data_IF_009244088922
#
_entry.id   IF_009244088922
#
_cell.length_a   1.000
_cell.length_b   1.000
_cell.length_c   1.000
_cell.angle_alpha   90.00
_cell.angle_beta   90.00
_cell.angle_gamma   90.00
#
_symmetry.space_group_name_H-M   'P 1'
#
loop_
_entity.id
_entity.type
_entity.pdbx_description
1 polymer ?
#
# COMPACT_ATOMS: atom_id res chain seq x y z
N UNK A 1 -27.95 -46.46 33.76
CA UNK A 1 -27.04 -47.07 32.59
C UNK A 1 -26.35 -45.61 32.40
N UNK A 2 -24.87 -45.93 32.42
CA UNK A 2 -23.64 -44.56 31.74
C UNK A 2 -23.54 -45.43 30.41
N UNK A 3 -23.76 -44.97 29.26
CA UNK A 3 -23.34 -44.85 27.80
C UNK A 3 -22.03 -44.90 27.71
N UNK A 4 -21.66 -45.87 27.84
CA UNK A 4 -20.09 -45.19 26.87
C UNK A 4 -19.43 -45.38 25.93
N UNK A 5 -18.78 -44.11 25.56
CA UNK A 5 -18.02 -44.01 24.14
C UNK A 5 -17.50 -45.15 23.55
N UNK A 6 -17.97 -45.35 22.53
CA UNK A 6 -17.27 -46.30 21.66
C UNK A 6 -15.87 -45.65 21.10
N UNK A 7 -14.71 -46.37 20.86
CA UNK A 7 -13.61 -46.27 20.34
C UNK A 7 -13.81 -45.49 19.00
N UNK A 8 -15.01 -46.05 17.86
CA UNK A 8 -15.51 -45.79 16.68
C UNK A 8 -15.81 -44.15 16.34
N UNK A 9 -17.01 -44.11 17.80
CA UNK A 9 -17.01 -42.61 17.63
C UNK A 9 -15.69 -41.75 17.86
N UNK A 10 -15.25 -42.14 18.67
CA UNK A 10 -13.64 -41.16 19.10
C UNK A 10 -13.05 -40.92 17.34
N UNK A 11 -12.74 -42.10 16.94
CA UNK A 11 -12.20 -42.17 15.55
C UNK A 11 -13.02 -41.16 15.07
N UNK A 12 -14.29 -41.94 14.68
CA UNK A 12 -14.98 -40.43 13.68
C UNK A 12 -14.88 -39.16 13.79
N UNK A 13 -15.39 -38.78 14.90
CA UNK A 13 -14.81 -37.44 15.42
C UNK A 13 -13.48 -36.40 14.86
N UNK A 14 -12.60 -37.48 15.18
CA UNK A 14 -11.48 -36.83 15.22
C UNK A 14 -11.41 -36.32 13.32
N UNK A 15 -11.68 -37.56 13.07
CA UNK A 15 -11.32 -37.54 11.07
C UNK A 15 -12.26 -36.29 10.54
N UNK A 16 -13.03 -36.38 10.83
CA UNK A 16 -14.12 -35.18 10.95
C UNK A 16 -13.63 -34.13 11.07
N UNK A 17 -12.98 -33.55 12.73
CA UNK A 17 -12.28 -32.64 12.74
C UNK A 17 -11.53 -31.95 12.29
N UNK A 18 -10.31 -32.83 11.56
CA UNK A 18 -9.32 -32.99 10.22
C UNK A 18 -9.60 -32.85 9.21
N UNK A 19 -10.84 -33.08 8.68
CA UNK A 19 -10.95 -32.61 7.58
C UNK A 19 -11.50 -31.21 7.90
N UNK A 20 -12.34 -31.13 8.45
CA UNK A 20 -12.81 -29.46 8.92
C UNK A 20 -11.83 -28.09 8.81
N UNK A 21 -10.41 -29.23 9.68
CA UNK A 21 -9.43 -27.95 10.06
C UNK A 21 -8.59 -28.18 8.36
N UNK A 22 -8.80 -29.01 7.83
CA UNK A 22 -7.91 -29.06 6.23
C UNK A 22 -8.77 -27.69 5.26
N UNK A 23 -9.56 -27.96 5.22
CA UNK A 23 -10.85 -26.78 4.19
C UNK A 23 -10.53 -25.74 4.85
N UNK A 24 -10.80 -25.57 6.63
CA UNK A 24 -10.90 -23.92 7.16
C UNK A 24 -9.66 -23.12 7.12
N UNK A 25 -8.26 -24.15 6.98
CA UNK A 25 -6.75 -23.15 6.80
C UNK A 25 -6.75 -23.06 5.64
N UNK A 26 -7.36 -23.20 4.49
CA UNK A 26 -6.89 -23.38 2.65
C UNK A 26 -7.75 -21.99 2.39
N UNK A 27 -8.94 -21.75 3.10
CA UNK A 27 -9.74 -20.93 2.79
C UNK A 27 -9.37 -19.34 3.06
N UNK A 28 -8.74 -19.21 4.17
CA UNK A 28 -8.49 -17.96 4.87
C UNK A 28 -7.31 -17.37 4.00
N UNK A 29 -6.42 -17.83 3.22
CA UNK A 29 -5.09 -17.21 2.57
C UNK A 29 -5.72 -16.76 1.45
N UNK A 30 -6.96 -17.30 0.99
CA UNK A 30 -7.38 -16.58 -0.21
C UNK A 30 -8.06 -15.39 -0.29
N UNK A 31 -9.07 -14.95 0.73
CA UNK A 31 -9.62 -14.53 1.26
C UNK A 31 -9.06 -13.35 1.78
N UNK A 32 -7.95 -13.08 2.21
CA UNK A 32 -6.53 -11.97 2.57
C UNK A 32 -6.29 -11.28 1.59
N UNK A 33 -5.90 -12.35 0.66
CA UNK A 33 -5.44 -11.36 -0.93
C UNK A 33 -6.49 -10.69 -1.52
N UNK A 34 -8.08 -10.95 -1.77
CA UNK A 34 -9.04 -10.26 -2.11
C UNK A 34 -8.67 -8.90 -1.59
N UNK A 35 -8.86 -9.38 -0.38
CA UNK A 35 -9.57 -8.10 0.92
C UNK A 35 -8.59 -6.91 0.49
N UNK A 36 -6.94 -7.66 0.29
CA UNK A 36 -6.11 -6.77 0.30
C UNK A 36 -5.89 -6.09 -1.10
N UNK A 37 -6.25 -6.41 -1.86
CA UNK A 37 -6.51 -5.92 -3.07
C UNK A 37 -7.12 -4.56 -3.22
N UNK A 38 -9.20 -5.33 -2.13
CA UNK A 38 -10.23 -4.03 -2.27
C UNK A 38 -9.53 -2.93 -1.62
N UNK A 39 -8.62 -3.05 -0.29
CA UNK A 39 -8.21 -2.14 0.71
C UNK A 39 -7.38 -1.01 -0.14
N UNK A 40 -6.56 -1.57 -0.83
CA UNK A 40 -5.45 -1.15 -1.68
C UNK A 40 -6.17 -0.19 -2.65
N UNK A 41 -6.97 -0.64 -3.36
CA UNK A 41 -8.03 -0.09 -4.65
C UNK A 41 -8.66 1.22 -4.04
N UNK A 42 -9.24 1.02 -2.91
CA UNK A 42 -9.65 2.00 -1.93
C UNK A 42 -8.84 3.04 -1.28
N UNK A 43 -7.66 3.04 -1.10
CA UNK A 43 -6.55 3.58 -0.19
C UNK A 43 -6.51 4.63 -1.77
N UNK A 44 -6.05 3.87 -2.56
CA UNK A 44 -5.69 5.07 -3.89
C UNK A 44 -6.70 5.88 -4.05
N UNK A 45 -8.10 5.27 -4.49
CA UNK A 45 -9.06 5.99 -4.57
C UNK A 45 -9.65 7.16 -3.89
N UNK A 46 -9.49 7.17 -2.58
CA UNK A 46 -9.08 7.88 -1.51
C UNK A 46 -7.95 9.31 -1.76
N UNK A 47 -7.03 8.63 -1.78
CA UNK A 47 -5.97 9.48 -2.30
C UNK A 47 -6.29 10.13 -3.53
N UNK A 48 -6.45 9.32 -4.72
CA UNK A 48 -6.73 10.39 -5.86
C UNK A 48 -8.03 11.75 -5.33
N UNK A 49 -8.87 11.44 -4.64
CA UNK A 49 -9.60 12.57 -4.55
C UNK A 49 -9.01 14.04 -3.66
N UNK A 50 -7.85 13.57 -2.46
CA UNK A 50 -7.27 13.94 -2.03
C UNK A 50 -6.28 14.87 -2.96
N UNK A 51 -5.47 14.07 -3.32
CA UNK A 51 -4.60 14.56 -4.91
C UNK A 51 -5.51 16.31 -5.46
N UNK A 52 -6.27 15.73 -5.84
CA UNK A 52 -7.22 16.53 -7.21
C UNK A 52 -7.50 17.49 -5.95
N UNK A 53 -8.36 17.68 -4.91
CA UNK A 53 -8.37 18.42 -4.18
C UNK A 53 -7.53 19.71 -3.77
N UNK A 54 -6.01 19.13 -3.52
CA UNK A 54 -4.59 19.66 -3.10
C UNK A 54 -4.46 20.10 -4.17
N UNK A 55 -4.40 19.54 -5.66
CA UNK A 55 -4.28 20.87 -6.56
C UNK A 55 -4.88 21.61 -7.08
N UNK A 56 -6.22 21.75 -6.86
CA UNK A 56 -6.93 22.95 -6.67
C UNK A 56 -6.90 23.89 -6.04
N UNK A 57 -6.60 23.87 -4.98
CA UNK A 57 -6.15 24.74 -4.12
C UNK A 57 -4.89 25.48 -4.06
N UNK A 58 -3.70 24.51 -4.60
CA UNK A 58 -2.08 24.79 -4.77
C UNK A 58 -1.49 24.93 -6.43
N UNK A 59 -2.38 24.36 -7.13
CA UNK A 59 -2.26 24.70 -8.31
C UNK A 59 -0.90 23.29 -8.84
N UNK A 60 -0.42 22.66 -7.83
CA UNK A 60 -0.12 21.88 -8.45
C UNK A 60 -0.13 20.07 -6.95
N UNK A 61 0.78 19.10 -7.53
CA UNK A 61 0.30 17.68 -6.19
C UNK A 61 1.89 17.90 -5.41
N UNK A 62 1.32 17.32 -4.37
CA UNK A 62 2.25 17.12 -2.98
C UNK A 62 3.29 16.75 -3.96
N UNK A 63 4.72 17.23 -3.33
CA UNK A 63 6.27 16.91 -3.96
C UNK A 63 6.76 17.27 -5.12
N UNK A 64 5.69 18.36 -6.02
CA UNK A 64 6.19 18.79 -7.49
C UNK A 64 7.01 20.16 -7.02
N UNK A 65 6.97 20.68 -5.87
CA UNK A 65 7.82 21.77 -5.46
C UNK A 65 8.41 21.53 -4.14
N UNK A 66 9.61 20.91 -4.65
CA UNK A 66 10.91 20.76 -3.87
C UNK A 66 11.33 21.90 -3.17
N UNK A 67 10.71 22.74 -1.94
CA UNK A 67 11.18 23.42 -1.16
C UNK A 67 12.67 23.38 -0.97
N UNK A 68 13.43 23.79 -0.45
CA UNK A 68 14.96 23.56 -0.08
C UNK A 68 15.12 22.72 1.19
N UNK A 69 14.38 23.04 2.04
CA UNK A 69 14.52 22.53 3.34
C UNK A 69 13.94 21.13 3.48
N UNK A 70 13.05 20.21 2.52
CA UNK A 70 13.05 18.86 1.93
C UNK A 70 13.86 18.34 1.31
N UNK A 71 14.85 18.96 1.30
CA UNK A 71 16.19 18.20 0.47
C UNK A 71 17.08 17.05 1.05
N UNK A 72 16.99 16.86 2.15
CA UNK A 72 17.88 16.16 3.13
C UNK A 72 16.85 14.89 3.48
N UNK A 73 15.89 14.45 3.35
CA UNK A 73 14.56 13.76 3.56
C UNK A 73 14.01 13.36 2.53
N UNK A 74 13.44 13.93 2.01
CA UNK A 74 12.29 14.01 1.10
C UNK A 74 13.27 12.89 -0.66
N UNK A 75 14.24 13.11 -0.46
CA UNK A 75 15.37 12.76 -1.72
C UNK A 75 14.98 11.22 -2.00
N UNK A 76 14.15 10.38 -1.46
CA UNK A 76 13.75 8.97 -1.92
C UNK A 76 12.68 8.48 -1.39
N UNK A 77 11.54 9.43 -1.41
CA UNK A 77 10.58 8.86 -0.59
C UNK A 77 9.53 10.00 -0.75
N UNK A 78 8.78 10.23 -1.84
CA UNK A 78 7.58 11.07 -2.46
C UNK A 78 6.59 10.49 -1.34
N UNK A 79 5.81 9.39 -0.98
CA UNK A 79 4.89 8.91 -0.58
C UNK A 79 4.65 10.05 1.46
N UNK A 80 6.06 9.54 1.69
CA UNK A 80 6.84 10.07 2.71
C UNK A 80 6.20 11.93 3.34
N UNK A 81 6.31 12.78 1.83
CA UNK A 81 6.15 14.08 1.27
C UNK A 81 4.37 14.10 1.49
N UNK A 82 3.46 13.33 0.50
CA UNK A 82 2.54 13.07 0.34
C UNK A 82 1.91 12.93 1.16
N UNK A 83 2.06 12.14 2.52
CA UNK A 83 1.37 12.04 3.66
C UNK A 83 1.47 13.11 4.32
N UNK A 84 2.61 14.04 4.52
CA UNK A 84 2.81 15.12 5.40
C UNK A 84 1.80 16.45 4.28
N UNK A 85 2.20 16.61 3.02
CA UNK A 85 1.29 17.57 2.48
C UNK A 85 -0.29 17.45 2.36
N UNK A 86 -0.35 15.74 2.40
CA UNK A 86 -2.16 15.80 2.72
C UNK A 86 -2.86 16.09 4.04
N UNK A 87 -2.31 15.78 5.54
CA UNK A 87 -2.72 15.21 6.93
C UNK A 87 -2.54 16.49 7.67
N UNK A 88 -0.51 17.46 7.37
CA UNK A 88 -0.26 18.16 8.59
C UNK A 88 0.09 19.26 7.48
N UNK A 89 -0.37 19.44 6.57
CA UNK A 89 -0.03 21.03 5.52
C UNK A 89 -0.66 22.04 6.37
N UNK A 90 -1.08 23.01 5.28
CA UNK A 90 -2.09 23.82 5.50
C UNK A 90 -3.13 23.85 5.50
N UNK A 91 -3.97 23.08 4.95
CA UNK A 91 -5.13 22.36 5.25
C UNK A 91 -5.17 20.44 4.97
N UNK A 92 -5.56 20.12 5.61
CA UNK A 92 -5.95 18.54 5.81
C UNK A 92 -6.76 18.26 4.60
N UNK A 93 -6.75 17.35 3.66
CA UNK A 93 -7.23 16.60 2.62
C UNK A 93 -8.05 15.20 2.65
N UNK A 94 -7.13 14.64 3.45
CA UNK A 94 -7.22 13.33 4.04
C UNK A 94 -7.18 12.54 5.48
N UNK A 95 -7.88 11.85 6.02
CA UNK A 95 -7.31 11.11 7.54
C UNK A 95 -7.53 9.56 6.64
N UNK A 96 -6.10 9.09 7.24
CA UNK A 96 -5.87 7.70 7.06
C UNK A 96 -6.08 7.03 8.41
N UNK A 97 -6.66 5.93 8.27
CA UNK A 97 -7.19 4.77 9.38
C UNK A 97 -5.86 4.51 10.05
N UNK A 98 -5.99 4.45 10.95
CA UNK A 98 -4.44 4.22 11.97
C UNK A 98 -3.88 2.50 11.41
N UNK A 99 -3.96 1.84 10.28
CA UNK A 99 -3.84 0.42 9.68
C UNK A 99 -3.42 0.52 8.28
N UNK A 100 -3.73 1.73 7.79
CA UNK A 100 -3.36 2.51 6.82
C UNK A 100 -2.14 3.03 6.35
N UNK A 101 -1.44 3.82 7.55
CA UNK A 101 0.11 4.19 7.96
C UNK A 101 1.29 3.71 8.64
N UNK A 102 2.48 3.59 8.35
CA UNK A 102 2.93 3.32 9.33
C UNK A 102 4.57 3.98 9.46
N UNK A 103 4.84 3.96 10.13
CA UNK A 103 6.58 4.59 10.42
C UNK A 103 7.38 3.94 9.80
N UNK A 104 8.42 4.32 9.14
CA UNK A 104 9.55 4.00 8.75
C UNK A 104 10.36 4.62 9.20
N UNK A 105 11.60 4.65 10.03
CA UNK A 105 13.02 4.72 10.55
C UNK A 105 14.25 4.42 9.70
N UNK A 106 14.37 6.04 8.89
CA UNK A 106 15.61 5.75 8.28
C UNK A 106 16.52 5.89 9.15
N UNK A 107 17.91 5.18 9.30
CA UNK A 107 19.26 5.03 9.77
C UNK A 107 19.52 6.22 10.66
N UNK A 108 20.02 6.16 11.60
CA UNK A 108 20.25 7.34 13.02
C UNK A 108 19.41 7.77 13.30
N UNK A 109 18.09 7.00 13.76
CA UNK A 109 17.26 7.75 14.83
C UNK A 109 16.78 8.61 14.84
N UNK A 110 16.89 9.32 13.63
CA UNK A 110 16.19 10.84 13.70
C UNK A 110 15.29 11.18 12.86
N UNK A 111 15.15 10.56 11.82
CA UNK A 111 14.19 10.42 10.45
C UNK A 111 12.64 9.79 10.75
N UNK A 112 11.55 10.10 11.35
CA UNK A 112 10.36 9.54 11.00
C UNK A 112 9.48 9.75 9.80
N UNK A 113 9.92 8.98 8.66
CA UNK A 113 8.29 9.01 7.71
C UNK A 113 7.20 8.47 8.01
N UNK A 114 6.16 9.11 8.34
CA UNK A 114 4.76 8.16 7.84
C UNK A 114 4.59 7.98 6.75
N UNK A 115 4.25 6.92 6.50
CA UNK A 115 4.06 5.86 4.71
C UNK A 115 2.88 6.13 4.75
N UNK A 116 2.08 5.68 3.35
CA UNK A 116 0.78 5.20 3.53
C UNK A 116 1.10 3.51 2.92
N UNK A 117 0.34 2.41 3.48
CA UNK A 117 0.88 0.93 3.03
C UNK A 117 -0.52 0.87 2.20
N UNK A 118 -0.22 -0.04 1.59
CA UNK A 118 -1.42 -1.05 0.52
C UNK A 118 -1.58 -2.18 1.44
N UNK A 119 -2.87 -2.58 0.86
CA UNK A 119 -3.77 -3.79 1.75
C UNK A 119 -2.72 -5.28 2.20
N UNK A 120 -1.39 -5.17 1.43
CA UNK A 120 -0.64 -6.19 1.88
C UNK A 120 0.71 -6.23 2.31
N UNK A 121 0.35 -4.48 2.93
CA UNK A 121 1.87 -4.36 4.15
C UNK A 121 2.95 -3.71 3.46
N UNK A 122 2.66 -3.10 2.11
CA UNK A 122 3.73 -2.51 1.69
C UNK A 122 3.63 -1.32 1.28
N UNK A 123 4.53 -0.49 1.34
CA UNK A 123 4.48 1.12 0.92
C UNK A 123 3.82 1.41 -0.59
N UNK A 124 3.08 1.97 -0.40
CA UNK A 124 2.43 2.34 -1.87
C UNK A 124 3.30 3.55 -2.66
N UNK A 125 3.42 2.93 -3.66
CA UNK A 125 4.19 4.63 -4.56
C UNK A 125 3.65 4.94 -5.06
N UNK A 126 4.17 6.38 -5.10
CA UNK A 126 3.86 7.94 -5.53
C UNK A 126 5.08 8.64 -6.22
N UNK A 127 4.74 9.12 -7.67
CA UNK A 127 5.63 10.10 -8.22
C UNK A 127 4.83 10.94 -8.85
N UNK A 128 5.12 12.26 -8.05
CA UNK A 128 4.54 13.37 -9.04
C UNK A 128 5.54 14.24 -10.03
N UNK A 129 4.65 14.87 -10.72
CA UNK A 129 4.95 15.87 -11.87
C UNK A 129 6.46 16.66 -11.37
N UNK A 130 7.54 16.32 -10.82
CA UNK A 130 8.83 17.23 -10.69
C UNK A 130 9.48 17.72 -11.95
N UNK A 131 10.10 18.35 -11.98
CA UNK A 131 10.90 18.40 -13.39
C UNK A 131 12.14 18.04 -13.54
N UNK A 132 12.83 17.21 -12.34
CA UNK A 132 13.71 16.59 -12.01
C UNK A 132 13.83 15.11 -11.65
N UNK A 133 13.06 14.70 -12.02
CA UNK A 133 13.12 12.94 -11.90
C UNK A 133 13.91 12.15 -13.23
N UNK A 134 14.86 12.18 -12.99
CA UNK A 134 15.67 11.14 -13.50
C UNK A 134 15.46 9.96 -13.00
N UNK A 135 14.63 8.91 -13.47
CA UNK A 135 14.08 7.74 -12.62
C UNK A 135 14.93 7.44 -12.10
N UNK A 136 14.90 7.00 -10.36
CA UNK A 136 15.35 7.09 -9.66
C UNK A 136 15.17 5.53 -9.23
N UNK A 137 16.40 4.38 -10.16
CA UNK A 137 16.41 3.14 -10.48
C UNK A 137 16.12 2.33 -8.77
N UNK A 138 14.80 1.77 -8.81
CA UNK A 138 14.54 0.93 -7.37
C UNK A 138 13.07 0.52 -7.40
N UNK A 139 11.95 1.17 -8.22
CA UNK A 139 10.71 0.19 -7.64
C UNK A 139 9.74 0.44 -9.20
N UNK A 140 9.02 -0.26 -9.75
CA UNK A 140 7.51 -0.14 -10.43
C UNK A 140 7.44 1.16 -10.39
N UNK A 141 6.96 1.77 -11.54
CA UNK A 141 7.01 1.83 -12.50
C UNK A 141 8.27 2.27 -13.32
N UNK A 142 9.19 1.51 -14.06
CA UNK A 142 10.72 1.89 -14.62
C UNK A 142 10.68 3.16 -15.27
N UNK A 143 10.36 4.19 -14.63
CA UNK A 143 9.91 5.31 -14.79
C UNK A 143 8.54 6.08 -14.97
N UNK A 144 8.45 7.46 -14.74
CA UNK A 144 7.68 7.76 -14.92
C UNK A 144 6.09 7.51 -16.09
N UNK A 145 4.96 7.42 -16.31
CA UNK A 145 4.46 7.04 -16.63
C UNK A 145 3.45 8.07 -17.07
N UNK A 146 3.08 9.04 -15.92
CA UNK A 146 1.82 10.37 -16.46
C UNK A 146 2.93 11.71 -16.46
N UNK A 147 2.66 12.14 -17.14
CA UNK A 147 4.03 13.38 -17.42
C UNK A 147 3.19 14.47 -17.24
N UNK A 148 1.99 14.68 -16.77
CA UNK A 148 0.80 15.33 -16.75
C UNK A 148 0.33 15.78 -15.16
N UNK A 149 0.03 14.42 -14.47
CA UNK A 149 -0.53 14.12 -13.34
C UNK A 149 0.64 13.80 -11.94
N UNK A 150 0.20 12.35 -11.44
CA UNK A 150 1.01 11.99 -10.87
C UNK A 150 0.99 10.21 -11.00
N UNK A 151 1.54 9.34 -10.83
CA UNK A 151 2.00 8.15 -10.46
C UNK A 151 1.79 7.23 -9.18
N UNK A 152 0.32 6.68 -9.05
CA UNK A 152 0.21 5.97 -7.90
C UNK A 152 0.28 4.45 -8.24
N UNK A 153 0.83 3.29 -7.30
CA UNK A 153 0.99 2.16 -7.18
C UNK A 153 1.42 1.06 -6.51
N UNK A 154 0.99 0.12 -6.59
CA UNK A 154 1.80 -1.20 -5.41
C UNK A 154 2.01 -2.41 -6.59
N UNK A 155 2.87 -2.66 -5.89
CA UNK A 155 3.32 -4.32 -5.85
C UNK A 155 2.51 -5.71 -5.93
N UNK A 156 1.33 -5.42 -5.90
CA UNK A 156 0.50 -6.22 -5.50
C UNK A 156 0.34 -7.15 -4.37
N UNK A 157 0.13 -8.42 -4.60
CA UNK A 157 -0.15 -9.70 -3.71
C UNK A 157 1.43 -10.23 -3.77
N UNK A 158 2.26 -10.20 -4.87
CA UNK A 158 3.42 -11.14 -5.32
C UNK A 158 4.72 -10.34 -4.49
N UNK A 159 4.49 -9.24 -3.93
CA UNK A 159 5.08 -7.75 -3.18
C UNK A 159 6.78 -7.52 -4.04
N UNK A 160 6.64 -7.63 -5.73
CA UNK A 160 7.80 -7.80 -6.75
C UNK A 160 8.17 -6.73 -7.07
N UNK A 161 8.82 -5.78 -6.86
CA UNK A 161 8.93 -4.68 -8.45
C UNK A 161 9.11 -5.60 -9.28
N UNK A 162 8.84 -5.64 -10.40
CA UNK A 162 8.52 -6.70 -11.54
C UNK A 162 8.67 -6.16 -12.89
N UNK A 163 9.57 -5.44 -12.87
CA UNK A 163 10.34 -4.09 -13.94
C UNK A 163 10.45 -5.10 -15.74
N UNK A 164 9.28 -5.10 -16.32
CA UNK A 164 8.70 -5.67 -17.38
C UNK A 164 8.09 -6.85 -17.79
N UNK A 165 8.00 -7.21 -16.81
CA UNK A 165 7.87 -8.90 -17.51
C UNK A 165 6.14 -9.07 -16.80
N UNK A 166 5.69 -9.02 -15.70
CA UNK A 166 4.58 -9.76 -15.00
C UNK A 166 3.44 -8.90 -14.51
N UNK A 167 3.52 -7.89 -14.55
CA UNK A 167 2.72 -6.51 -13.87
C UNK A 167 0.89 -7.00 -13.79
N UNK A 168 0.54 -8.44 -13.94
CA UNK A 168 -0.87 -8.50 -13.99
C UNK A 168 -0.99 -8.81 -12.65
N UNK A 169 -0.15 -8.57 -11.64
CA UNK A 169 -0.76 -8.35 -10.34
C UNK A 169 -1.04 -6.96 -9.90
N UNK A 170 -0.16 -6.49 -10.21
CA UNK A 170 0.54 -4.51 -10.39
C UNK A 170 -0.99 -4.36 -9.81
N UNK A 171 -1.38 -3.03 -8.96
CA UNK A 171 -2.12 -2.31 -9.03
C UNK A 171 -2.14 -0.79 -8.74
N UNK A 172 -2.34 -0.49 -10.17
CA UNK A 172 -1.62 0.92 -10.64
C UNK A 172 -2.87 2.25 -11.30
N UNK A 173 -2.87 3.05 -10.96
CA UNK A 173 -3.68 4.37 -11.59
C UNK A 173 -3.47 4.73 -13.16
N UNK A 174 -2.12 3.86 -13.69
CA UNK A 174 -2.36 3.72 -15.03
C UNK A 174 -2.54 2.57 -16.37
N UNK A 175 -2.63 2.15 -17.13
CA UNK A 175 -3.20 1.62 -18.42
C UNK A 175 -2.14 1.04 -18.90
#
# INVERSE_FOLDING_TARGET
MKMSFTLIEMMLVVAIIAILAGITIASVTYLNRSAAVNKTKATMAKLAIALENYKADFGAYPGTELTTLNRTLASSNYNGQLVWDLTSGPKQYIEFAADETNLVVLAAGTITNILVFDGFGTPLGYDPITAMSTARRGAYPNGRVNFTSYDLWSFGPDLRSDADTNVVDDIKNWD
#
